data_IF_931789751897
#
_entry.id   IF_931789751897
#
_cell.length_a   1.000
_cell.length_b   1.000
_cell.length_c   1.000
_cell.angle_alpha   90.00
_cell.angle_beta   90.00
_cell.angle_gamma   90.00
#
_symmetry.space_group_name_H-M   'P 1'
#
loop_
_entity.id
_entity.type
_entity.pdbx_description
1 polymer ?
#
# COMPACT_ATOMS: atom_id res chain seq x y z
N UNK A 1 -10.21 11.22 -15.05
CA UNK A 1 -9.12 10.47 -14.61
C UNK A 1 -9.53 8.96 -13.93
N UNK A 2 -9.63 8.17 -14.91
CA UNK A 2 -9.43 6.68 -14.23
C UNK A 2 -8.33 5.61 -13.43
N UNK A 3 -9.67 5.33 -12.44
CA UNK A 3 -8.31 4.94 -11.33
C UNK A 3 -8.58 3.59 -11.35
N UNK A 4 -7.06 2.83 -10.96
CA UNK A 4 -6.72 1.44 -10.88
C UNK A 4 -6.69 0.50 -10.19
N UNK A 5 -8.07 -0.40 -10.54
CA UNK A 5 -8.43 -1.07 -9.32
C UNK A 5 -7.11 -2.32 -9.00
N UNK A 6 -7.06 -2.34 -7.63
CA UNK A 6 -5.87 -3.42 -7.58
C UNK A 6 -6.79 -4.37 -6.13
N UNK A 7 -6.67 -5.33 -6.34
CA UNK A 7 -7.12 -6.57 -5.16
C UNK A 7 -5.99 -8.02 -5.00
N UNK A 8 -6.18 -7.98 -3.68
CA UNK A 8 -5.08 -8.43 -2.91
C UNK A 8 -3.57 -8.11 -3.09
N UNK A 9 -4.14 -6.89 -2.05
CA UNK A 9 -3.27 -5.51 -2.60
C UNK A 9 -2.12 -5.71 -1.27
N UNK A 10 -1.20 -5.06 -1.24
CA UNK A 10 -0.16 -5.19 0.07
C UNK A 10 0.59 -3.99 -0.26
N UNK A 11 1.23 -3.77 0.68
CA UNK A 11 1.99 -2.72 0.62
C UNK A 11 3.72 -2.93 0.98
N UNK A 12 4.56 -2.30 0.10
CA UNK A 12 6.01 -3.07 -0.05
C UNK A 12 6.79 -1.60 0.02
N UNK A 13 7.86 -1.76 0.86
CA UNK A 13 8.98 -0.84 1.19
C UNK A 13 9.61 -0.70 0.05
N UNK A 14 9.97 0.89 -0.51
CA UNK A 14 10.53 0.82 -1.82
C UNK A 14 12.00 0.87 -1.46
N UNK A 15 12.87 1.06 -1.86
CA UNK A 15 14.77 0.62 -1.66
C UNK A 15 14.75 2.14 -0.61
N UNK A 16 15.76 1.91 -0.26
CA UNK A 16 16.39 2.89 1.35
C UNK A 16 15.18 3.42 2.12
N UNK A 17 14.62 2.55 1.80
CA UNK A 17 12.94 2.55 3.69
C UNK A 17 12.65 4.08 3.51
N UNK A 18 12.49 4.67 2.19
CA UNK A 18 12.08 6.08 2.31
C UNK A 18 10.52 6.40 2.03
N UNK A 19 9.86 5.02 1.44
CA UNK A 19 8.85 5.47 0.83
C UNK A 19 7.43 3.94 0.64
N UNK A 20 6.68 3.85 0.75
CA UNK A 20 6.27 2.59 -0.19
C UNK A 20 5.41 3.18 -1.03
N UNK A 21 5.17 1.98 -1.63
CA UNK A 21 4.20 1.62 -2.93
C UNK A 21 3.37 0.16 -2.51
N UNK A 22 2.37 0.38 -3.70
CA UNK A 22 1.40 -0.97 -3.58
C UNK A 22 1.54 -1.53 -4.61
N UNK A 23 1.51 -3.37 -3.83
CA UNK A 23 1.40 -4.24 -4.85
C UNK A 23 -0.09 -4.80 -5.06
N UNK A 24 -0.22 -5.44 -6.29
CA UNK A 24 -1.53 -6.37 -6.41
C UNK A 24 -1.70 -7.37 -7.35
N UNK A 25 -3.14 -7.48 -7.49
CA UNK A 25 -3.88 -7.88 -8.94
C UNK A 25 -4.45 -6.71 -9.35
N UNK A 26 -3.60 -6.33 -10.66
CA UNK A 26 -4.72 -5.15 -11.69
C UNK A 26 -5.52 -5.65 -11.85
N UNK A 27 -6.93 -5.44 -11.57
CA UNK A 27 -8.01 -5.84 -12.61
C UNK A 27 -8.74 -5.31 -14.22
N UNK A 28 -8.25 -4.14 -14.25
CA UNK A 28 -8.57 -3.90 -15.92
C UNK A 28 -7.59 -4.34 -16.69
N UNK A 29 -6.39 -6.02 -16.14
CA UNK A 29 -5.44 -5.80 -16.69
C UNK A 29 -5.43 -7.97 -16.48
N UNK A 30 -6.67 -7.86 -16.37
CA UNK A 30 -6.53 -9.78 -15.91
C UNK A 30 -6.45 -10.00 -14.89
N UNK A 31 -6.12 -9.55 -13.89
CA UNK A 31 -5.51 -9.58 -12.67
C UNK A 31 -3.85 -9.74 -12.76
N UNK A 32 -3.23 -8.94 -13.69
CA UNK A 32 -2.06 -9.08 -13.55
C UNK A 32 -1.23 -8.52 -12.27
N UNK A 33 0.09 -9.30 -11.87
CA UNK A 33 0.58 -8.63 -10.91
C UNK A 33 1.47 -7.44 -10.99
N UNK A 34 1.00 -6.63 -10.11
CA UNK A 34 1.50 -4.98 -10.68
C UNK A 34 1.85 -4.34 -9.73
N UNK A 35 3.10 -3.08 -9.53
CA UNK A 35 3.50 -2.48 -8.50
C UNK A 35 3.36 -1.25 -9.02
N UNK A 36 2.89 -0.30 -7.71
CA UNK A 36 2.75 0.88 -8.13
C UNK A 36 3.98 1.91 -7.91
N UNK A 37 4.46 2.97 -8.41
CA UNK A 37 5.07 4.02 -7.44
C UNK A 37 4.96 4.73 -5.99
N UNK A 38 5.63 5.42 -5.52
CA UNK A 38 5.16 5.85 -4.28
C UNK A 38 4.21 6.24 -3.81
N UNK A 39 3.35 5.53 -2.66
CA UNK A 39 2.40 6.60 -2.79
C UNK A 39 2.22 7.86 -1.72
N UNK A 40 1.68 9.18 -2.11
CA UNK A 40 2.04 10.35 -1.94
C UNK A 40 0.66 11.01 -0.85
N UNK A 41 -0.81 10.89 -1.28
CA UNK A 41 -1.83 10.81 -0.96
C UNK A 41 -2.99 10.08 -0.97
N UNK A 42 -3.84 10.26 0.20
CA UNK A 42 -5.22 9.41 0.29
C UNK A 42 -6.29 10.53 -0.26
N UNK A 43 -6.68 9.87 -0.73
CA UNK A 43 -8.38 10.65 -1.09
C UNK A 43 -9.36 9.76 -0.56
N UNK A 44 -9.07 8.76 -0.32
CA UNK A 44 -10.36 8.13 0.41
C UNK A 44 -9.43 6.90 1.51
N UNK A 45 -10.52 5.94 2.32
CA UNK A 45 -9.80 5.45 3.13
C UNK A 45 -8.78 4.01 2.24
N UNK A 46 -9.42 3.95 0.49
CA UNK A 46 -9.43 2.95 0.35
C UNK A 46 -8.97 2.99 -1.49
N UNK A 47 -8.57 4.56 -1.39
CA UNK A 47 -8.40 5.25 -2.42
C UNK A 47 -6.92 6.45 -2.15
N UNK A 48 -5.78 5.99 -3.44
CA UNK A 48 -4.75 6.51 -3.03
C UNK A 48 -4.02 7.31 -4.05
N UNK A 49 -3.24 7.94 -4.47
CA UNK A 49 -2.37 8.68 -5.38
C UNK A 49 -1.07 8.29 -5.45
N UNK A 50 -0.25 8.17 -6.16
CA UNK A 50 1.16 7.81 -6.68
C UNK A 50 1.68 9.07 -6.57
N UNK A 51 2.76 9.18 -6.63
CA UNK A 51 3.74 10.39 -7.11
C UNK A 51 3.65 10.46 -8.40
N UNK A 52 3.59 9.55 -9.50
CA UNK A 52 3.34 9.69 -10.95
C UNK A 52 1.74 10.37 -10.80
N UNK A 53 1.05 10.99 -10.32
CA UNK A 53 -0.28 10.84 -9.96
C UNK A 53 -1.39 10.02 -10.11
N UNK A 54 -1.14 8.94 -10.48
CA UNK A 54 -2.08 7.97 -10.88
C UNK A 54 -2.95 7.30 -9.19
N UNK A 55 -4.10 7.36 -9.77
CA UNK A 55 -4.83 6.99 -8.68
C UNK A 55 -5.23 5.48 -9.10
N UNK A 56 -5.63 5.19 -7.36
CA UNK A 56 -5.59 3.15 -7.10
C UNK A 56 -6.83 3.51 -6.29
N UNK A 57 -7.50 2.47 -6.68
CA UNK A 57 -8.49 2.00 -6.32
C UNK A 57 -8.38 0.19 -5.12
N UNK A 58 -8.43 0.47 -3.89
CA UNK A 58 -7.74 -0.54 -3.32
C UNK A 58 -9.09 -1.88 -2.83
N UNK A 59 -9.39 -2.99 -3.52
CA UNK A 59 -10.52 -3.30 -3.39
C UNK A 59 -10.01 -4.71 -2.62
N UNK A 60 -11.23 -4.91 -1.33
CA UNK A 60 -10.94 -6.46 0.05
C UNK A 60 -9.99 -5.69 0.77
N UNK A 61 -9.63 -6.78 1.63
CA UNK A 61 -8.58 -6.53 3.00
C UNK A 61 -6.77 -6.38 2.29
N UNK A 62 -5.94 -6.29 2.86
CA UNK A 62 -4.86 -6.18 2.65
C UNK A 62 -4.50 -7.78 2.97
N UNK A 63 -3.32 -8.26 1.69
CA UNK A 63 -2.39 -9.63 1.63
C UNK A 63 -1.83 -9.49 3.28
N UNK A 64 -2.44 -9.70 4.25
CA UNK A 64 -2.13 -9.99 5.31
C UNK A 64 -1.15 -11.28 5.61
N UNK A 65 -1.45 -12.32 4.85
CA UNK A 65 -0.60 -13.80 5.24
C UNK A 65 0.75 -13.16 4.43
N UNK A 66 0.44 -12.62 3.34
CA UNK A 66 2.12 -12.61 2.69
C UNK A 66 2.92 -11.71 3.31
N UNK A 67 2.05 -10.48 3.53
CA UNK A 67 2.60 -9.23 4.26
C UNK A 67 3.62 -9.53 5.76
N UNK A 68 2.82 -10.46 6.59
CA UNK A 68 3.15 -11.47 7.53
C UNK A 68 4.82 -12.53 6.95
N UNK A 69 4.91 -13.12 6.19
CA UNK A 69 5.19 -14.07 5.51
C UNK A 69 6.91 -13.32 5.24
N UNK A 70 6.54 -11.59 4.72
CA UNK A 70 7.76 -11.07 4.68
C UNK A 70 8.11 -10.15 5.66
N UNK A 71 7.87 -10.72 6.80
CA UNK A 71 8.33 -10.00 7.79
C UNK A 71 7.87 -8.72 8.14
N UNK A 72 6.45 -8.33 7.79
CA UNK A 72 5.51 -6.79 8.20
C UNK A 72 5.16 -7.27 9.89
N UNK A 73 5.51 -6.75 10.72
CA UNK A 73 5.08 -6.32 11.96
C UNK A 73 3.15 -6.59 12.06
N UNK A 74 3.03 -7.50 13.14
CA UNK A 74 1.26 -7.99 13.06
C UNK A 74 0.53 -6.23 13.13
N UNK A 75 0.89 -5.53 14.04
CA UNK A 75 0.67 -3.97 14.34
C UNK A 75 0.66 -3.06 13.32
N UNK A 76 1.26 -3.27 12.36
CA UNK A 76 2.02 -2.05 11.66
C UNK A 76 0.25 -3.24 10.26
N UNK A 77 0.35 -4.02 9.98
CA UNK A 77 -0.47 -4.39 9.04
C UNK A 77 -1.79 -4.00 9.20
N UNK A 78 -2.35 -4.75 11.10
CA UNK A 78 -3.67 -4.65 11.06
C UNK A 78 -4.20 -2.88 11.31
N UNK A 79 -3.63 -1.97 10.98
CA UNK A 79 -3.54 -0.63 10.99
C UNK A 79 -3.81 -0.29 9.21
N UNK A 80 -3.92 -1.37 8.34
CA UNK A 80 -3.99 -0.73 7.07
C UNK A 80 -5.26 -2.07 6.58
N UNK A 81 -5.90 -2.43 7.73
CA UNK A 81 -6.30 -4.22 6.96
C UNK A 81 -7.88 -3.62 6.31
N UNK A 82 -8.54 -2.70 5.79
CA UNK A 82 -9.27 -2.07 5.11
C UNK A 82 -8.88 -0.73 4.32
N UNK A 83 -8.06 -0.19 4.50
CA UNK A 83 -6.58 0.21 3.84
C UNK A 83 -6.57 1.53 4.08
N UNK A 84 -6.25 2.74 3.96
CA UNK A 84 -5.37 4.08 4.34
C UNK A 84 -6.15 4.97 5.79
N UNK A 85 -6.07 4.82 6.85
CA UNK A 85 -6.47 5.60 8.07
C UNK A 85 -5.91 7.26 7.80
N UNK A 86 -6.84 8.37 8.38
CA UNK A 86 -6.14 9.92 8.20
C UNK A 86 -4.97 9.96 8.36
N UNK A 87 -3.77 8.61 9.43
CA UNK A 87 -2.58 9.01 10.45
C UNK A 87 -1.89 8.01 9.73
N UNK A 88 -2.64 7.41 8.36
CA UNK A 88 -1.90 6.88 8.10
C UNK A 88 -0.06 6.81 7.44
N UNK A 89 0.32 8.09 7.56
CA UNK A 89 1.84 8.59 7.06
C UNK A 89 2.37 8.93 8.21
N UNK A 90 2.18 9.07 9.54
CA UNK A 90 2.63 8.93 10.66
C UNK A 90 2.97 7.18 11.13
N UNK A 91 2.33 6.69 10.41
CA UNK A 91 2.23 4.84 10.86
C UNK A 91 3.58 4.22 9.59
N UNK A 92 3.34 4.78 8.68
CA UNK A 92 4.56 4.59 7.75
C UNK A 92 5.84 4.99 8.20
N UNK A 93 5.76 6.35 8.56
CA UNK A 93 6.73 6.96 8.65
C UNK A 93 7.55 6.23 10.34
N UNK A 94 7.09 6.36 11.30
CA UNK A 94 7.07 5.02 12.66
C UNK A 94 7.56 3.63 12.14
N UNK A 95 7.45 3.26 11.43
CA UNK A 95 7.85 1.90 10.88
C UNK A 95 8.61 1.50 9.98
N UNK A 96 9.14 2.87 9.21
CA UNK A 96 10.12 3.50 8.37
C UNK A 96 11.25 3.58 9.29
N UNK A 97 11.34 4.35 10.02
CA UNK A 97 12.06 4.54 11.26
C UNK A 97 12.60 3.57 11.80
N UNK A 98 11.72 2.40 12.36
CA UNK A 98 12.45 1.55 13.05
C UNK A 98 13.00 0.15 12.38
N UNK A 99 13.10 0.49 10.74
CA UNK A 99 13.69 -0.46 10.00
C UNK A 99 15.23 0.10 9.58
N UNK A 100 15.28 1.28 9.86
CA UNK A 100 16.70 1.99 9.38
C UNK A 100 17.35 1.77 11.28
N UNK A 101 17.21 1.59 12.40
CA UNK A 101 17.98 1.39 13.46
C UNK A 101 18.46 -0.34 13.04
#
# INVERSE_FOLDING_TARGET
>A
QKSICLSSWRIKVMEGNTAISLEGKRQDMKGLLWHSNAITERVAHNQLRTSSGSLYLLQGKIDSATMRREGFPYRFIKRFTYGFSRRWKEYVQEFLEERRR
#
